data_IF_445379813595
#
_entry.id   IF_445379813595
#
_cell.length_a   1.000
_cell.length_b   1.000
_cell.length_c   1.000
_cell.angle_alpha   90.00
_cell.angle_beta   90.00
_cell.angle_gamma   90.00
#
_symmetry.space_group_name_H-M   'P 1'
#
loop_
_entity.id
_entity.type
_entity.pdbx_description
1 polymer ?
#
# COMPACT_ATOMS: atom_id res chain seq x y z
N UNK A 1 -36.60 4.18 3.50
CA UNK A 1 -36.02 4.02 2.76
C UNK A 1 -34.71 4.82 2.23
N UNK A 2 -33.51 4.53 2.92
CA UNK A 2 -32.64 6.25 2.71
C UNK A 2 -31.69 5.58 1.31
N UNK A 3 -31.54 6.37 0.40
CA UNK A 3 -31.69 6.47 -0.79
C UNK A 3 -30.08 6.10 -1.11
N UNK A 4 -29.75 4.95 -1.87
CA UNK A 4 -29.13 4.50 -2.03
C UNK A 4 -28.09 5.65 -2.80
N UNK A 5 -26.94 6.39 -2.42
CA UNK A 5 -25.99 7.35 -3.28
C UNK A 5 -25.37 6.54 -4.14
N UNK A 6 -25.67 7.48 -5.83
CA UNK A 6 -25.39 7.16 -7.15
C UNK A 6 -23.75 6.52 -7.16
N UNK A 7 -23.73 5.80 -7.63
CA UNK A 7 -22.41 4.34 -7.76
C UNK A 7 -21.49 5.35 -8.38
N UNK A 8 -20.02 6.11 -7.38
CA UNK A 8 -19.14 6.75 -7.96
C UNK A 8 -18.54 4.98 -9.16
N UNK A 9 -18.42 5.69 -10.24
CA UNK A 9 -17.48 4.60 -10.99
C UNK A 9 -16.39 4.13 -10.32
N UNK A 10 -15.74 2.83 -9.73
CA UNK A 10 -14.78 2.78 -9.58
C UNK A 10 -13.58 2.76 -10.92
N UNK A 11 -12.30 2.88 -10.73
CA UNK A 11 -11.61 2.58 -11.86
C UNK A 11 -11.68 1.47 -12.65
N UNK A 12 -11.39 1.22 -14.13
CA UNK A 12 -11.51 0.25 -14.79
C UNK A 12 -10.19 -0.78 -14.62
N UNK A 13 -9.84 -1.42 -15.24
CA UNK A 13 -8.56 -2.48 -15.32
C UNK A 13 -7.68 -1.60 -15.58
N UNK A 14 -6.53 -1.58 -14.82
CA UNK A 14 -5.07 -1.09 -15.79
C UNK A 14 -4.47 -2.14 -15.45
N UNK A 15 -2.99 -1.52 -16.36
CA UNK A 15 -1.56 -2.17 -15.86
C UNK A 15 -0.81 -0.95 -15.94
N UNK A 16 0.17 -0.90 -14.92
CA UNK A 16 0.97 0.05 -14.57
C UNK A 16 2.59 -0.37 -14.64
N UNK A 17 3.62 -0.17 -15.37
CA UNK A 17 4.61 -0.89 -15.87
C UNK A 17 5.67 0.06 -14.74
N UNK A 18 5.70 1.26 -14.51
CA UNK A 18 6.44 2.41 -13.63
C UNK A 18 7.32 2.41 -14.99
N UNK A 19 6.95 2.70 -15.94
CA UNK A 19 8.08 3.51 -16.81
C UNK A 19 8.47 5.21 -16.69
N UNK A 20 7.40 5.60 -15.88
CA UNK A 20 6.97 6.92 -15.49
C UNK A 20 6.71 7.12 -14.34
N UNK A 21 5.92 8.50 -14.06
CA UNK A 21 5.42 8.47 -12.50
C UNK A 21 3.66 9.56 -13.69
N UNK A 22 3.01 9.08 -13.72
CA UNK A 22 1.85 8.70 -14.12
C UNK A 22 1.03 9.92 -13.08
N UNK A 23 1.01 11.23 -13.03
CA UNK A 23 0.20 11.64 -11.88
C UNK A 23 -1.40 11.69 -12.41
N UNK A 24 -1.65 11.27 -12.95
CA UNK A 24 -3.45 10.94 -13.60
C UNK A 24 -4.14 9.71 -13.12
N UNK A 25 -2.75 8.86 -12.57
CA UNK A 25 -3.64 7.63 -11.95
C UNK A 25 -3.12 7.72 -10.45
N UNK A 26 -2.17 8.17 -9.99
CA UNK A 26 -1.42 8.22 -8.89
C UNK A 26 -0.44 9.88 -8.25
N UNK A 27 -1.27 9.54 -6.81
CA UNK A 27 -1.02 10.93 -5.93
C UNK A 27 -0.02 10.38 -5.11
N UNK A 28 0.96 11.72 -4.69
CA UNK A 28 1.72 11.17 -3.69
C UNK A 28 1.57 12.01 -2.05
N UNK A 29 1.66 10.85 -1.21
CA UNK A 29 1.85 11.62 0.07
C UNK A 29 2.44 12.56 0.25
N UNK A 30 2.03 13.97 0.70
CA UNK A 30 3.57 14.88 1.40
C UNK A 30 3.57 16.20 2.34
N UNK A 31 4.45 16.00 2.97
CA UNK A 31 4.13 17.20 4.17
C UNK A 31 3.61 17.03 5.57
N UNK A 32 3.05 15.58 5.66
CA UNK A 32 2.67 15.29 6.93
C UNK A 32 2.73 13.92 7.33
N UNK A 33 2.38 13.12 8.71
CA UNK A 33 2.48 12.18 9.14
C UNK A 33 1.14 11.31 9.68
N UNK A 34 1.27 10.48 9.18
CA UNK A 34 -0.16 9.65 9.72
C UNK A 34 -0.15 9.59 11.02
N UNK A 35 0.54 9.81 11.85
CA UNK A 35 0.84 10.04 13.44
C UNK A 35 0.68 8.44 14.06
N UNK A 36 0.62 8.13 15.17
CA UNK A 36 0.41 7.21 15.71
C UNK A 36 1.36 6.08 15.98
N UNK A 37 1.77 5.06 15.23
CA UNK A 37 2.58 4.20 15.26
C UNK A 37 3.46 4.64 13.58
N UNK A 38 3.22 5.72 13.11
CA UNK A 38 3.74 6.25 11.99
C UNK A 38 4.97 7.06 12.42
N UNK A 39 6.50 6.64 12.66
CA UNK A 39 7.22 7.37 13.48
C UNK A 39 8.02 8.16 11.76
N UNK A 40 7.45 8.57 10.99
CA UNK A 40 8.11 9.34 10.10
C UNK A 40 6.87 10.26 9.09
N UNK A 41 7.29 11.26 8.39
CA UNK A 41 6.66 11.98 7.74
C UNK A 41 6.44 12.07 6.49
N UNK A 42 5.55 11.77 5.48
CA UNK A 42 5.26 11.90 3.77
C UNK A 42 6.09 12.41 3.58
N UNK A 43 6.80 12.29 2.15
CA UNK A 43 7.78 13.15 1.54
C UNK A 43 7.35 12.96 0.07
N UNK A 44 7.42 13.47 -0.77
CA UNK A 44 7.05 13.18 -2.35
C UNK A 44 8.35 13.06 -3.02
N UNK A 45 9.42 13.64 -2.25
CA UNK A 45 10.59 13.00 -2.59
C UNK A 45 11.29 11.73 -2.57
N UNK A 46 10.33 10.98 -1.50
CA UNK A 46 10.28 9.76 -1.38
C UNK A 46 9.67 8.49 -2.15
N UNK A 47 9.26 8.89 -2.78
CA UNK A 47 8.53 8.10 -4.24
C UNK A 47 9.50 8.75 -5.87
N UNK A 48 9.87 7.86 -6.14
CA UNK A 48 10.72 8.07 -7.45
C UNK A 48 10.50 6.87 -7.93
N UNK A 49 10.98 7.43 -9.57
CA UNK A 49 11.13 6.31 -10.71
C UNK A 49 12.09 6.31 -11.14
N UNK A 50 12.67 4.99 -10.81
CA UNK A 50 14.16 4.01 -11.46
C UNK A 50 14.23 4.19 -12.77
N UNK A 51 15.46 4.38 -13.15
CA UNK A 51 16.06 4.50 -14.64
C UNK A 51 15.68 3.14 -15.07
N UNK A 52 15.28 1.89 -14.67
CA UNK A 52 14.81 0.50 -15.46
C UNK A 52 13.46 0.13 -15.36
N UNK A 53 12.23 1.12 -14.68
CA UNK A 53 10.96 1.36 -14.66
C UNK A 53 10.68 0.29 -13.88
N UNK A 54 10.99 1.13 -12.34
CA UNK A 54 10.20 1.03 -11.37
C UNK A 54 9.73 2.12 -10.40
N UNK A 55 9.05 1.89 -9.57
CA UNK A 55 8.78 2.70 -8.18
C UNK A 55 9.64 2.79 -7.32
N UNK A 56 9.70 3.54 -6.65
CA UNK A 56 10.99 3.40 -5.90
C UNK A 56 10.44 4.45 -4.39
N UNK A 57 9.89 3.60 -3.45
CA UNK A 57 9.98 4.38 -2.00
C UNK A 57 10.53 4.21 -1.06
N UNK A 58 11.34 5.35 -0.64
CA UNK A 58 12.30 5.50 0.15
C UNK A 58 12.10 5.58 1.78
N UNK A 59 12.91 5.27 2.74
CA UNK A 59 12.89 5.69 3.75
C UNK A 59 14.37 6.31 4.50
N UNK A 60 14.09 7.95 4.59
CA UNK A 60 15.74 7.96 4.82
C UNK A 60 15.37 9.48 6.36
N UNK A 61 16.68 9.81 6.60
CA UNK A 61 16.60 10.62 7.63
C UNK A 61 17.07 11.96 7.18
N UNK A 62 16.20 13.47 7.61
CA UNK A 62 17.13 14.79 7.54
C UNK A 62 17.44 15.16 8.34
N UNK A 63 17.24 14.44 9.59
CA UNK A 63 18.38 15.31 11.04
C UNK A 63 18.04 13.67 12.10
N UNK A 64 19.12 13.82 12.57
CA UNK A 64 18.82 13.06 13.86
C UNK A 64 17.63 13.00 14.11
N UNK A 65 17.06 11.37 14.64
CA UNK A 65 15.71 10.93 15.33
C UNK A 65 14.61 11.56 14.64
N UNK A 66 15.00 11.81 13.25
CA UNK A 66 13.58 12.30 12.50
C UNK A 66 13.87 10.86 11.04
N UNK A 67 12.54 10.80 10.32
CA UNK A 67 12.81 10.21 9.46
C UNK A 67 11.58 10.71 8.53
N UNK A 68 11.89 10.75 7.14
CA UNK A 68 10.76 10.86 5.69
C UNK A 68 10.77 9.64 5.01
N UNK A 69 9.89 8.96 5.18
CA UNK A 69 8.52 8.22 4.25
C UNK A 69 8.34 8.45 2.90
N UNK A 70 7.96 7.42 2.28
CA UNK A 70 6.90 7.42 0.99
C UNK A 70 5.80 6.73 1.13
N UNK A 71 4.97 7.23 0.47
CA UNK A 71 3.43 6.39 0.28
C UNK A 71 2.99 7.13 -1.08
N UNK A 72 2.26 6.20 -1.98
CA UNK A 72 1.65 6.55 -3.25
C UNK A 72 0.52 5.75 -3.44
N UNK A 73 -0.43 6.45 -3.49
CA UNK A 73 -2.00 6.21 -4.08
C UNK A 73 -2.33 6.47 -5.02
N UNK A 74 -3.50 5.75 -5.37
CA UNK A 74 -4.33 5.93 -6.87
C UNK A 74 -4.72 6.91 -6.92
N UNK A 75 -5.66 7.76 -7.89
CA UNK A 75 -6.56 8.93 -7.89
C UNK A 75 -7.49 8.54 -7.73
N UNK A 76 -8.25 7.28 -8.24
CA UNK A 76 -9.27 6.50 -8.24
C UNK A 76 -9.91 5.45 -6.86
N UNK A 77 -10.53 5.26 -7.09
CA UNK A 77 -11.41 3.66 -6.36
C UNK A 77 -11.24 2.85 -7.44
N UNK A 78 -10.45 1.58 -6.35
CA UNK A 78 -11.38 0.53 -7.26
C UNK A 78 -12.03 -0.70 -6.42
N UNK A 79 -12.96 -1.28 -6.90
CA UNK A 79 -13.98 -2.36 -6.36
C UNK A 79 -13.43 -3.63 -6.68
N UNK A 80 -14.30 -4.77 -6.88
CA UNK A 80 -14.65 -6.49 -6.68
C UNK A 80 -13.24 -6.63 -7.65
N UNK A 81 -12.30 -7.18 -7.81
CA UNK A 81 -11.37 -7.95 -8.89
C UNK A 81 -10.47 -8.39 -8.10
N UNK A 82 -8.87 -9.14 -9.16
CA UNK A 82 -7.91 -8.98 -8.61
C UNK A 82 -6.73 -7.98 -8.68
N UNK A 83 -5.94 -8.17 -7.68
CA UNK A 83 -4.78 -7.15 -7.41
C UNK A 83 -3.72 -7.66 -7.33
N UNK A 84 -2.55 -7.66 -7.66
CA UNK A 84 -1.33 -8.09 -8.59
C UNK A 84 -0.77 -6.70 -8.14
N UNK A 85 0.62 -7.39 -7.54
CA UNK A 85 1.84 -6.30 -7.45
C UNK A 85 3.32 -7.36 -7.80
N UNK A 86 4.34 -6.58 -8.26
CA UNK A 86 5.41 -7.11 -8.67
C UNK A 86 6.13 -6.08 -7.66
N UNK A 87 6.42 -6.25 -6.35
CA UNK A 87 7.67 -6.23 -5.32
C UNK A 87 8.79 -6.65 -4.71
N UNK A 88 9.55 -6.05 -3.87
CA UNK A 88 10.86 -6.46 -3.06
C UNK A 88 10.82 -5.53 -2.13
N UNK A 89 10.45 -5.90 -0.80
CA UNK A 89 10.19 -4.94 0.04
C UNK A 89 11.77 -4.53 0.79
N UNK A 90 11.62 -3.86 1.87
CA UNK A 90 12.77 -3.57 2.31
C UNK A 90 13.22 -4.24 3.15
N UNK A 91 13.83 -4.41 3.88
CA UNK A 91 14.70 -5.75 4.87
C UNK A 91 15.09 -4.47 6.23
N UNK A 92 14.73 -4.33 7.39
CA UNK A 92 15.27 -3.71 8.43
C UNK A 92 14.35 -3.69 9.43
N UNK A 93 15.06 -4.18 10.78
CA UNK A 93 13.89 -4.34 11.86
C UNK A 93 13.27 -2.59 12.42
N UNK A 94 11.50 -2.83 12.56
CA UNK A 94 10.72 -1.99 12.53
C UNK A 94 10.32 -1.07 11.36
N UNK A 95 10.02 -1.66 10.56
CA UNK A 95 10.06 -1.08 9.22
C UNK A 95 8.61 -1.98 8.79
N UNK A 96 7.73 -0.92 7.53
CA UNK A 96 6.56 -1.72 6.80
C UNK A 96 7.06 -1.67 5.60
N UNK A 97 7.24 -2.95 4.31
CA UNK A 97 6.70 -2.23 3.40
C UNK A 97 5.42 -2.81 2.65
N UNK A 98 4.75 -2.17 2.58
CA UNK A 98 3.35 -2.63 2.00
C UNK A 98 2.58 -2.47 0.67
N UNK A 99 1.22 -3.12 0.40
CA UNK A 99 0.66 -3.20 -0.84
C UNK A 99 -0.84 -3.20 -0.95
N UNK A 100 -1.65 -2.21 -0.37
CA UNK A 100 -3.30 -2.41 0.28
C UNK A 100 -4.09 -2.14 -0.68
N UNK A 101 -5.46 -2.27 -0.35
CA UNK A 101 -6.40 -1.34 -0.67
C UNK A 101 -7.17 -0.50 0.96
N UNK A 102 -6.86 0.78 0.35
CA UNK A 102 -7.66 1.26 1.58
C UNK A 102 -9.24 2.72 1.32
N UNK A 103 -10.16 2.76 2.22
CA UNK A 103 -10.87 3.68 2.34
C UNK A 103 -11.44 4.05 3.43
N UNK A 104 -11.59 5.42 4.32
CA UNK A 104 -11.85 4.82 5.43
C UNK A 104 -12.41 6.45 5.50
N UNK A 105 -12.67 7.10 6.96
CA UNK A 105 -13.49 8.34 7.40
C UNK A 105 -12.75 9.93 6.98
N UNK A 106 -11.56 9.69 6.78
CA UNK A 106 -11.15 10.55 6.28
C UNK A 106 -11.59 10.83 4.55
N UNK A 107 -11.86 9.62 3.71
CA UNK A 107 -12.46 9.81 2.78
C UNK A 107 -14.26 9.97 2.59
N UNK A 108 -14.72 9.84 4.07
CA UNK A 108 -16.19 9.76 4.38
C UNK A 108 -16.81 8.26 4.45
N UNK A 109 -16.05 7.21 4.23
CA UNK A 109 -16.85 5.79 4.03
C UNK A 109 -16.12 5.12 5.11
N UNK A 110 -16.93 4.19 5.04
CA UNK A 110 -16.32 2.89 6.22
C UNK A 110 -15.33 2.16 5.98
N UNK A 111 -14.54 2.37 7.18
CA UNK A 111 -12.96 2.14 7.38
C UNK A 111 -13.14 0.40 6.62
N UNK A 112 -12.88 0.37 5.65
CA UNK A 112 -12.32 -1.08 4.76
C UNK A 112 -11.46 -1.20 4.09
N UNK A 113 -10.31 -2.44 4.34
CA UNK A 113 -8.69 -2.31 3.86
C UNK A 113 -8.33 -3.66 3.66
N UNK A 114 -7.53 -3.88 2.77
CA UNK A 114 -7.13 -5.33 2.59
C UNK A 114 -5.53 -5.18 1.97
N UNK A 115 -4.83 -5.54 3.04
CA UNK A 115 -3.12 -5.69 3.06
C UNK A 115 -2.46 -7.14 2.64
N UNK A 116 -1.64 -6.33 2.49
CA UNK A 116 0.11 -7.33 2.16
C UNK A 116 0.91 -6.36 2.71
N UNK A 117 1.55 -6.87 3.63
CA UNK A 117 2.38 -6.23 4.38
C UNK A 117 3.45 -7.05 4.70
N UNK A 118 4.78 -6.83 4.41
CA UNK A 118 6.19 -7.36 4.74
C UNK A 118 6.98 -6.79 5.56
N UNK A 119 6.92 -7.18 7.21
CA UNK A 119 7.75 -7.07 8.58
C UNK A 119 9.13 -6.70 8.46
N UNK A 120 9.69 -5.78 8.01
CA UNK A 120 10.98 -5.70 7.56
C UNK A 120 12.32 -6.54 8.58
N UNK A 121 11.46 -6.72 9.78
CA UNK A 121 12.58 -7.78 10.67
C UNK A 121 12.47 -9.24 10.62
N UNK A 122 12.21 -9.71 9.27
CA UNK A 122 11.91 -11.29 9.01
C UNK A 122 10.80 -10.97 7.27
N UNK A 123 12.04 -10.41 6.45
CA UNK A 123 11.25 -10.86 5.28
C UNK A 123 11.34 -12.03 4.36
N UNK A 124 11.05 -12.89 5.73
CA UNK A 124 10.64 -14.82 5.08
C UNK A 124 9.66 -14.54 4.84
N UNK A 125 9.19 -14.19 5.60
CA UNK A 125 7.74 -14.15 6.02
C UNK A 125 6.52 -12.61 5.14
N UNK A 126 4.96 -13.01 5.04
CA UNK A 126 4.24 -12.03 4.67
C UNK A 126 3.08 -12.06 5.59
N UNK A 127 2.87 -11.16 6.35
CA UNK A 127 1.56 -10.78 7.17
C UNK A 127 0.28 -10.32 6.08
N UNK A 128 -0.72 -11.28 5.85
CA UNK A 128 -2.23 -10.59 5.34
C UNK A 128 -2.67 -10.02 6.54
N UNK A 129 -3.94 -8.98 6.23
CA UNK A 129 -4.51 -8.47 6.90
C UNK A 129 -5.98 -8.18 6.44
N UNK A 130 -7.28 -7.59 7.11
CA UNK A 130 -8.44 -7.09 5.99
C UNK A 130 -9.14 -6.32 7.56
N UNK A 131 -9.55 -4.76 7.04
CA UNK A 131 -10.50 -4.32 7.84
C UNK A 131 -12.17 -4.25 7.17
N UNK A 132 -12.95 -4.63 8.08
CA UNK A 132 -14.33 -4.39 7.39
C UNK A 132 -15.19 -3.63 8.68
N UNK A 133 -15.45 -2.35 7.68
CA UNK A 133 -16.29 -1.63 8.49
C UNK A 133 -15.36 -1.86 10.40
N UNK A 134 -13.78 -0.97 10.28
CA UNK A 134 -12.85 -0.82 11.02
C UNK A 134 -13.09 -1.80 11.78
N UNK A 135 -13.74 -3.18 11.74
CA UNK A 135 -13.05 -4.37 12.52
C UNK A 135 -11.83 -5.08 11.40
N UNK A 136 -10.77 -4.75 12.60
CA UNK A 136 -9.86 -5.98 12.05
C UNK A 136 -9.03 -7.08 12.65
N UNK A 137 -8.12 -7.60 13.34
CA UNK A 137 -7.73 -8.30 14.16
C UNK A 137 -7.87 -10.01 12.62
N UNK A 138 -7.34 -9.82 11.69
CA UNK A 138 -7.35 -10.88 11.15
C UNK A 138 -5.90 -10.83 10.34
N UNK A 139 -4.89 -11.14 10.87
CA UNK A 139 -3.73 -11.05 10.99
C UNK A 139 -3.58 -12.98 10.73
N UNK A 140 -2.65 -12.72 9.68
CA UNK A 140 -2.33 -13.82 8.72
C UNK A 140 -0.97 -13.77 8.74
N UNK A 141 0.65 -14.39 9.56
CA UNK A 141 1.81 -14.72 8.85
C UNK A 141 1.44 -15.92 8.08
N UNK A 142 2.32 -15.64 6.87
CA UNK A 142 2.63 -16.81 6.15
C UNK A 142 4.26 -17.15 5.77
N UNK A 143 5.01 -18.13 5.84
CA UNK A 143 5.98 -18.33 5.31
C UNK A 143 6.30 -18.25 3.63
N UNK A 144 6.95 -17.57 3.06
CA UNK A 144 7.34 -17.75 1.73
C UNK A 144 8.64 -18.36 1.05
N UNK A 145 9.51 -19.27 1.95
CA UNK A 145 10.13 -19.95 1.78
C UNK A 145 11.28 -19.71 1.18
N UNK A 146 11.61 -18.14 0.87
CA UNK A 146 12.42 -17.32 0.33
C UNK A 146 12.58 -16.14 1.06
N UNK A 147 13.90 -15.43 1.09
CA UNK A 147 13.96 -13.89 1.50
C UNK A 147 13.09 -12.76 0.50
N UNK A 148 11.96 -12.27 0.55
CA UNK A 148 11.57 -11.67 -0.11
C UNK A 148 12.28 -10.10 -0.16
N UNK A 149 13.01 -9.67 -0.10
CA UNK A 149 14.19 -8.31 -0.01
C UNK A 149 15.08 -9.18 -1.11
N UNK A 150 15.07 -10.21 -1.22
CA UNK A 150 16.47 -10.65 -2.27
C UNK A 150 16.17 -10.75 -3.97
N UNK A 151 15.05 -10.91 -4.36
CA UNK A 151 14.27 -10.90 -5.32
C UNK A 151 12.65 -10.23 -5.66
N UNK A 152 12.57 -9.97 -7.12
CA UNK A 152 10.65 -9.46 -7.61
C UNK A 152 10.21 -10.68 -7.34
N UNK A 153 8.84 -10.49 -6.51
CA UNK A 153 8.11 -11.67 -6.64
C UNK A 153 6.89 -11.15 -6.80
N UNK A 154 5.76 -12.08 -7.51
CA UNK A 154 3.90 -11.50 -7.84
C UNK A 154 3.25 -11.61 -6.30
N UNK A 155 2.70 -10.86 -5.58
CA UNK A 155 1.92 -11.41 -4.47
C UNK A 155 0.66 -10.29 -4.89
N UNK A 156 -0.53 -11.60 -4.78
CA UNK A 156 -1.65 -10.89 -5.33
C UNK A 156 -3.27 -11.25 -4.10
N UNK A 157 -3.98 -10.37 -4.51
CA UNK A 157 -5.49 -10.89 -3.47
C UNK A 157 -6.94 -10.49 -4.73
N UNK A 158 -7.35 -11.11 -4.02
CA UNK A 158 -8.85 -10.93 -5.05
C UNK A 158 -9.91 -10.62 -4.50
N UNK A 159 -10.63 -10.04 -4.49
CA UNK A 159 -11.57 -9.16 -3.61
C UNK A 159 -12.77 -9.54 -4.44
N UNK A 160 -13.88 -10.72 -3.52
CA UNK A 160 -14.89 -10.94 -4.62
C UNK A 160 -16.45 -10.63 -3.10
N UNK A 161 -17.04 -10.53 -4.20
CA UNK A 161 -18.81 -10.14 -2.80
C UNK A 161 -18.39 -12.24 -2.52
N UNK A 162 -19.13 -12.48 -1.58
CA UNK A 162 -19.15 -13.98 -0.90
C UNK A 162 -20.49 -13.90 -1.30
N UNK A 163 -20.98 -14.97 -2.38
CA UNK A 163 -22.01 -15.21 -2.49
C UNK A 163 -22.68 -16.22 -1.65
#
# INVERSE_FOLDING_TARGET
AAGLNKGSQTGGSFYEPFNSYNSGLWQKADGYSNGDMFNCTWRANNVSMTSSGEMRLALTSPSYNKFDCGENRSVQTYGYGPYEVRMKPAKNTGIVSSFFTYTGPTEGTPWDEIDIEFLGKDTTKVQFNYHTNGAGNHEKLADLGSDAANAYHTYAFRLEAKL
#
